data_IF_694464773977
#
_entry.id   IF_694464773977
#
_cell.length_a   1.000
_cell.length_b   1.000
_cell.length_c   1.000
_cell.angle_alpha   90.00
_cell.angle_beta   90.00
_cell.angle_gamma   90.00
#
_symmetry.space_group_name_H-M   'P 1'
#
loop_
_entity.id
_entity.type
_entity.pdbx_description
1 polymer ?
#
# COMPACT_ATOMS: atom_id res chain seq x y z
N UNK A 1 27.56 33.92 -11.20
CA UNK A 1 26.25 33.74 -10.43
C UNK A 1 26.54 32.10 -10.47
N UNK A 2 26.59 32.08 -8.47
CA UNK A 2 26.66 30.86 -8.14
C UNK A 2 25.24 31.32 -7.92
N UNK A 3 24.60 29.55 -8.13
CA UNK A 3 23.39 28.55 -7.20
C UNK A 3 23.66 28.35 -6.16
N UNK A 4 22.25 29.81 -5.32
CA UNK A 4 22.85 29.17 -4.11
C UNK A 4 21.80 28.29 -3.83
N UNK A 5 21.99 27.24 -2.83
CA UNK A 5 21.43 26.05 -2.04
C UNK A 5 20.05 26.11 -2.17
N UNK A 6 19.25 25.59 -2.69
CA UNK A 6 17.86 25.73 -2.88
C UNK A 6 17.75 25.43 -0.81
N UNK A 7 17.00 25.92 -0.86
CA UNK A 7 16.45 25.86 0.69
C UNK A 7 15.49 24.77 0.68
N UNK A 8 15.58 23.81 0.04
CA UNK A 8 14.36 22.42 -0.06
C UNK A 8 14.85 22.22 1.50
N UNK A 9 13.41 21.97 1.77
CA UNK A 9 13.28 21.13 3.03
C UNK A 9 13.64 19.69 3.12
N UNK A 10 14.43 19.08 3.99
CA UNK A 10 14.77 17.64 4.29
C UNK A 10 13.75 16.87 3.66
N UNK A 11 13.97 15.76 2.90
CA UNK A 11 13.29 15.14 2.27
C UNK A 11 12.80 14.43 3.41
N UNK A 12 12.13 14.67 4.28
CA UNK A 12 10.93 13.36 5.16
C UNK A 12 9.97 12.91 4.58
N UNK A 13 9.69 12.62 3.20
CA UNK A 13 8.88 12.43 2.78
C UNK A 13 8.06 10.86 2.82
N UNK A 14 8.78 10.30 3.01
CA UNK A 14 8.56 8.83 3.49
C UNK A 14 8.61 8.11 1.46
N UNK A 15 8.84 8.94 0.67
CA UNK A 15 8.85 8.66 -0.72
C UNK A 15 8.92 7.19 -0.74
N UNK A 16 8.19 6.23 -1.93
CA UNK A 16 8.40 5.17 -1.89
C UNK A 16 9.80 5.24 -3.06
N UNK A 17 10.56 4.15 -2.74
CA UNK A 17 11.73 4.16 -4.10
C UNK A 17 11.11 3.94 -5.15
N UNK A 18 11.64 4.72 -6.12
CA UNK A 18 11.05 4.62 -7.88
C UNK A 18 10.91 3.10 -8.29
N UNK A 19 11.58 2.37 -7.41
CA UNK A 19 11.51 0.56 -7.83
C UNK A 19 10.46 -0.13 -7.27
N UNK A 20 9.78 0.91 -6.19
CA UNK A 20 8.38 0.33 -5.38
C UNK A 20 7.11 -0.29 -6.57
N UNK A 21 6.84 -1.45 -6.30
CA UNK A 21 5.89 -2.14 -6.86
C UNK A 21 4.57 -1.51 -6.73
N UNK A 22 4.37 -0.51 -5.66
CA UNK A 22 2.93 0.14 -5.54
C UNK A 22 3.44 1.78 -6.62
N UNK A 23 4.43 2.29 -6.50
CA UNK A 23 4.51 3.40 -6.92
C UNK A 23 4.68 3.17 -8.54
N UNK A 24 5.08 1.88 -9.19
CA UNK A 24 5.28 1.25 -10.57
C UNK A 24 3.94 1.49 -11.34
N UNK A 25 3.19 0.54 -10.24
CA UNK A 25 1.39 0.62 -10.42
C UNK A 25 0.97 1.55 -10.97
N UNK A 26 1.18 2.55 -9.93
CA UNK A 26 0.64 3.85 -9.93
C UNK A 26 1.16 4.97 -11.46
N UNK A 27 2.54 4.80 -11.55
CA UNK A 27 2.68 5.76 -12.63
C UNK A 27 2.68 4.79 -14.50
N UNK A 28 2.66 3.38 -14.28
CA UNK A 28 1.81 3.02 -15.24
C UNK A 28 0.47 2.60 -15.32
N UNK A 29 -1.07 3.46 -14.73
CA UNK A 29 -2.18 3.09 -15.07
C UNK A 29 -2.31 4.94 -15.12
N UNK A 30 -1.34 5.85 -14.33
CA UNK A 30 -1.78 7.56 -14.32
C UNK A 30 -0.22 8.06 -15.13
N UNK A 31 0.64 7.89 -15.68
CA UNK A 31 1.53 8.24 -16.13
C UNK A 31 2.49 8.89 -15.29
N UNK A 32 3.56 9.88 -15.62
CA UNK A 32 4.30 10.30 -14.46
C UNK A 32 3.58 11.96 -14.20
N UNK A 33 3.96 12.62 -13.16
CA UNK A 33 3.59 13.35 -12.67
C UNK A 33 2.46 14.54 -13.28
N UNK A 34 3.23 14.59 -14.61
CA UNK A 34 2.27 15.71 -15.15
C UNK A 34 0.85 15.51 -15.84
N UNK A 35 0.88 14.01 -16.45
CA UNK A 35 -0.27 12.98 -16.89
C UNK A 35 -1.16 13.15 -15.44
N UNK A 36 -0.78 12.73 -14.52
CA UNK A 36 -1.38 12.58 -13.19
C UNK A 36 -1.76 13.45 -13.05
N UNK A 37 -1.43 15.05 -13.01
CA UNK A 37 -2.39 16.23 -12.91
C UNK A 37 -3.40 16.65 -13.83
N UNK A 38 -2.64 16.76 -15.24
CA UNK A 38 -3.71 16.70 -16.35
C UNK A 38 -4.82 15.58 -16.06
N UNK A 39 -4.99 14.44 -15.36
CA UNK A 39 -6.18 13.54 -15.29
C UNK A 39 -6.81 13.68 -14.00
N UNK A 40 -6.31 14.26 -13.39
CA UNK A 40 -6.83 14.53 -11.46
C UNK A 40 -7.46 16.28 -11.48
N UNK A 41 -7.26 17.10 -12.53
CA UNK A 41 -7.26 18.32 -12.71
C UNK A 41 -8.69 18.78 -12.24
N UNK A 42 -8.76 20.16 -12.31
CA UNK A 42 -10.05 20.77 -12.34
C UNK A 42 -11.25 20.68 -13.04
N UNK A 43 -11.16 19.85 -14.38
CA UNK A 43 -12.48 19.15 -14.99
C UNK A 43 -12.88 17.63 -13.93
N UNK A 44 -11.60 17.26 -13.57
CA UNK A 44 -12.12 15.44 -12.86
C UNK A 44 -12.96 15.81 -11.33
N UNK A 45 -12.89 16.97 -11.02
CA UNK A 45 -13.20 17.26 -9.37
C UNK A 45 -15.04 16.98 -9.69
N UNK A 46 -15.59 17.53 -10.67
CA UNK A 46 -17.21 17.21 -10.91
C UNK A 46 -17.18 15.86 -10.96
N UNK A 47 -16.70 15.18 -11.78
CA UNK A 47 -16.64 13.63 -12.08
C UNK A 47 -16.98 12.77 -10.95
N UNK A 48 -15.67 13.02 -10.21
CA UNK A 48 -15.21 12.14 -8.73
C UNK A 48 -16.16 12.93 -7.83
N UNK A 49 -17.07 14.16 -7.86
CA UNK A 49 -17.68 14.33 -6.81
C UNK A 49 -19.18 14.12 -7.18
N UNK A 50 -19.56 13.26 -8.25
CA UNK A 50 -20.71 12.64 -8.97
C UNK A 50 -20.77 10.93 -8.42
N UNK A 51 -19.27 10.57 -8.48
CA UNK A 51 -19.19 9.17 -8.87
C UNK A 51 -18.64 8.66 -7.95
N UNK A 52 -18.36 9.07 -6.72
CA UNK A 52 -17.05 8.69 -5.34
C UNK A 52 -17.06 7.33 -5.63
N UNK A 53 -18.47 6.83 -4.77
CA UNK A 53 -18.47 5.46 -4.64
C UNK A 53 -17.81 4.40 -5.78
N UNK A 54 -18.26 4.76 -7.14
CA UNK A 54 -17.75 4.13 -8.28
C UNK A 54 -16.22 4.15 -8.37
N UNK A 55 -15.57 5.38 -8.29
CA UNK A 55 -14.07 5.72 -8.33
C UNK A 55 -13.39 4.56 -7.20
N UNK A 56 -14.07 4.78 -6.38
CA UNK A 56 -13.04 4.21 -4.84
C UNK A 56 -13.21 2.50 -5.22
N UNK A 57 -14.61 2.26 -5.66
CA UNK A 57 -14.81 0.72 -6.47
C UNK A 57 -13.80 0.16 -7.54
N UNK A 58 -13.37 1.38 -8.28
CA UNK A 58 -12.75 1.43 -9.66
C UNK A 58 -11.14 1.08 -9.19
N UNK A 59 -10.93 1.38 -7.82
CA UNK A 59 -9.66 1.56 -7.15
C UNK A 59 -8.50 2.38 -7.87
N UNK A 60 -9.07 3.48 -7.72
CA UNK A 60 -8.54 5.31 -7.42
C UNK A 60 -7.48 5.16 -6.40
N UNK A 61 -6.24 5.28 -6.75
CA UNK A 61 -5.44 5.22 -5.79
C UNK A 61 -5.80 6.13 -3.98
N UNK A 62 -5.05 5.41 -3.11
CA UNK A 62 -5.04 5.93 -2.17
C UNK A 62 -4.10 6.97 -1.92
N UNK A 63 -4.35 8.34 -1.28
CA UNK A 63 -3.77 9.93 -1.10
C UNK A 63 -2.26 9.36 -0.65
N UNK A 64 -1.74 8.75 0.07
CA UNK A 64 -0.70 8.45 0.77
C UNK A 64 -0.21 7.56 -0.40
N UNK A 65 -0.27 6.91 -1.29
CA UNK A 65 0.11 6.21 -2.13
C UNK A 65 0.75 7.15 -3.41
N UNK A 66 0.13 7.82 -3.38
CA UNK A 66 0.09 8.95 -4.52
C UNK A 66 1.27 10.14 -4.15
N UNK A 67 1.52 10.52 -2.86
CA UNK A 67 2.33 11.60 -2.01
C UNK A 67 3.85 10.91 -2.23
N UNK A 68 3.68 9.78 -2.05
CA UNK A 68 4.38 8.74 -1.97
C UNK A 68 5.21 8.50 -3.56
N UNK A 69 4.60 8.52 -4.24
CA UNK A 69 5.17 8.13 -5.81
C UNK A 69 5.70 9.35 -6.34
N UNK A 70 4.95 10.46 -6.46
CA UNK A 70 5.38 11.63 -7.19
C UNK A 70 5.68 13.18 -6.09
N UNK A 71 5.81 12.76 -5.28
CA UNK A 71 6.59 13.37 -4.23
C UNK A 71 6.07 14.75 -3.80
N UNK A 72 6.10 15.35 -2.23
CA UNK A 72 5.15 16.05 -1.46
C UNK A 72 5.24 17.23 -2.50
N UNK A 73 6.03 17.64 -2.89
CA UNK A 73 5.69 18.91 -3.26
C UNK A 73 5.17 18.98 -5.15
N UNK A 74 5.13 18.03 -5.61
CA UNK A 74 4.67 17.77 -6.92
C UNK A 74 3.15 17.52 -6.56
N UNK A 75 2.50 16.65 -5.58
CA UNK A 75 1.42 16.58 -5.16
C UNK A 75 0.56 17.75 -4.64
N UNK A 76 1.26 19.18 -4.15
CA UNK A 76 0.88 20.09 -3.03
C UNK A 76 0.60 21.10 -4.46
N UNK A 77 1.64 21.30 -4.90
CA UNK A 77 1.03 21.99 -6.37
C UNK A 77 -0.50 21.35 -7.06
N UNK A 78 -0.46 20.19 -7.00
CA UNK A 78 -1.82 20.05 -7.87
C UNK A 78 -3.22 20.58 -7.01
N UNK A 79 -2.58 20.03 -6.19
CA UNK A 79 -3.87 20.40 -4.72
C UNK A 79 -4.03 22.11 -4.82
N UNK A 80 -3.04 22.56 -4.54
CA UNK A 80 -2.86 24.04 -4.63
C UNK A 80 -3.73 24.77 -5.71
N UNK A 81 -4.01 23.56 -7.04
CA UNK A 81 -4.54 24.23 -8.06
C UNK A 81 -5.99 24.08 -8.06
N UNK A 82 -6.40 23.13 -6.95
CA UNK A 82 -7.71 23.04 -6.50
C UNK A 82 -8.38 24.14 -5.30
N UNK A 83 -7.61 24.23 -4.55
CA UNK A 83 -7.56 25.37 -3.15
C UNK A 83 -7.96 26.53 -4.47
N UNK A 84 -7.35 26.94 -4.99
CA UNK A 84 -7.10 28.16 -6.05
C UNK A 84 -8.52 28.07 -6.72
N UNK A 85 -8.78 27.20 -7.11
CA UNK A 85 -10.53 27.15 -7.59
C UNK A 85 -11.27 27.28 -6.92
N UNK A 86 -11.55 26.43 -5.57
CA UNK A 86 -12.58 26.71 -4.50
C UNK A 86 -12.28 28.08 -4.21
N UNK A 87 -11.42 28.30 -3.43
CA UNK A 87 -11.11 30.23 -2.73
C UNK A 87 -11.87 31.21 -3.74
N UNK A 88 -11.62 31.23 -5.22
CA UNK A 88 -12.16 31.28 -6.91
C UNK A 88 -13.36 31.68 -6.37
N UNK A 89 -14.54 30.42 -6.63
CA UNK A 89 -15.71 30.68 -6.87
C UNK A 89 -16.53 30.51 -5.32
N UNK A 90 -15.94 30.24 -4.10
CA UNK A 90 -16.62 31.01 -3.22
C UNK A 90 -16.71 32.90 -2.90
N UNK A 91 -16.11 33.11 -4.15
CA UNK A 91 -16.67 34.85 -4.52
C UNK A 91 -16.26 35.39 -3.52
N UNK A 92 -14.71 35.33 -2.58
CA UNK A 92 -13.69 36.19 -2.18
C UNK A 92 -13.27 37.15 -2.65
N UNK A 93 -13.99 38.35 -2.04
CA UNK A 93 -13.30 39.95 -2.92
C UNK A 93 -11.67 40.31 -2.62
N UNK A 94 -10.99 38.87 -2.27
CA UNK A 94 -9.43 39.34 -2.55
C UNK A 94 -8.86 38.26 -3.28
N UNK A 95 -7.77 39.12 -3.72
CA UNK A 95 -7.02 37.76 -4.16
C UNK A 95 -5.85 37.02 -3.25
N UNK A 96 -5.97 35.60 -3.89
CA UNK A 96 -5.56 34.35 -3.52
C UNK A 96 -4.31 34.63 -3.09
N UNK A 97 -3.67 34.65 -1.77
CA UNK A 97 -3.25 34.10 -1.20
C UNK A 97 -1.79 32.92 -1.28
N UNK A 98 -1.43 33.24 -2.57
CA UNK A 98 -0.47 31.76 -2.64
C UNK A 98 0.95 31.20 -1.44
N UNK A 99 0.74 32.14 -0.27
CA UNK A 99 0.82 31.27 0.64
C UNK A 99 -0.18 30.37 1.56
N UNK A 100 -1.51 31.05 1.81
CA UNK A 100 -2.51 30.23 2.23
C UNK A 100 -2.62 28.95 1.40
N UNK A 101 -2.41 29.23 0.04
CA UNK A 101 -2.90 28.05 -0.78
C UNK A 101 -1.74 26.68 -0.57
N UNK A 102 -0.69 27.13 -0.48
CA UNK A 102 0.54 26.41 -0.28
C UNK A 102 0.80 25.87 1.68
N UNK A 103 0.60 26.55 2.11
CA UNK A 103 -0.25 25.83 3.54
C UNK A 103 -1.16 24.85 3.51
N UNK A 104 -2.14 24.97 2.77
CA UNK A 104 -3.20 23.98 3.09
C UNK A 104 -2.82 23.37 2.17
N UNK A 105 -2.52 23.20 1.03
CA UNK A 105 -1.65 21.76 0.38
C UNK A 105 -0.57 21.15 1.14
N UNK A 106 0.10 21.35 1.47
CA UNK A 106 1.31 20.93 2.32
C UNK A 106 0.10 19.92 3.88
N UNK A 107 -0.02 21.11 4.32
CA UNK A 107 -0.68 20.20 5.59
C UNK A 107 -1.73 19.05 5.29
N UNK A 108 -2.49 19.28 3.73
CA UNK A 108 -3.33 17.99 3.19
C UNK A 108 -2.02 16.92 2.92
N UNK A 109 -1.09 17.36 2.62
CA UNK A 109 -0.06 16.21 1.88
C UNK A 109 0.27 15.54 3.14
N UNK A 110 0.45 16.26 4.30
CA UNK A 110 1.66 15.96 5.18
C UNK A 110 0.88 15.01 6.29
N UNK A 111 -0.55 15.59 6.65
CA UNK A 111 -1.36 14.96 7.64
C UNK A 111 -1.64 13.54 7.35
N UNK A 112 -1.51 12.71 8.35
CA UNK A 112 -1.59 11.24 8.05
C UNK A 112 -3.02 10.57 8.20
N UNK A 113 -4.01 11.64 8.15
CA UNK A 113 -5.42 11.32 8.41
C UNK A 113 -6.03 11.41 6.91
N UNK A 114 -5.62 12.73 6.35
CA UNK A 114 -5.89 13.05 5.10
C UNK A 114 -5.23 11.96 3.82
N UNK A 115 -4.14 11.10 4.11
CA UNK A 115 -3.17 10.53 3.43
C UNK A 115 -3.96 9.14 3.57
N UNK A 116 -5.21 8.48 4.26
CA UNK A 116 -5.66 7.63 3.56
C UNK A 116 -6.97 7.74 3.33
N UNK A 117 -7.44 8.49 2.35
CA UNK A 117 -8.34 9.00 1.77
C UNK A 117 -7.98 8.40 -0.05
N UNK A 118 -9.26 8.32 -0.62
CA UNK A 118 -8.92 8.26 -1.88
C UNK A 118 -8.66 9.43 -2.64
N UNK A 119 -8.36 9.56 -3.76
CA UNK A 119 -7.89 10.76 -4.57
C UNK A 119 -9.46 11.32 -4.86
N UNK A 120 -10.11 10.36 -5.38
CA UNK A 120 -11.50 10.99 -5.16
C UNK A 120 -12.26 11.33 -4.55
N UNK A 121 -11.64 11.08 -3.22
CA UNK A 121 -12.64 11.79 -1.89
C UNK A 121 -11.34 13.54 -1.68
N UNK A 122 -10.46 13.39 -1.92
CA UNK A 122 -10.05 14.56 -1.75
C UNK A 122 -10.66 15.91 -2.74
N UNK A 123 -10.60 14.93 -4.06
CA UNK A 123 -11.27 15.67 -5.05
C UNK A 123 -12.67 16.41 -4.60
N UNK A 124 -13.36 15.42 -4.24
CA UNK A 124 -14.87 16.11 -4.33
C UNK A 124 -14.97 16.84 -2.60
N UNK A 125 -13.95 16.90 -2.23
CA UNK A 125 -13.97 18.28 -1.02
C UNK A 125 -13.89 19.75 -1.60
N UNK A 126 -12.71 19.38 -2.67
CA UNK A 126 -13.03 20.39 -3.05
C UNK A 126 -14.07 21.31 -3.98
N UNK A 127 -14.65 19.95 -4.60
CA UNK A 127 -16.08 20.73 -5.24
C UNK A 127 -17.33 20.52 -3.99
N UNK A 128 -16.87 20.64 -3.20
CA UNK A 128 -18.50 20.36 -1.99
C UNK A 128 -18.15 21.89 -1.48
N UNK A 129 -16.31 22.14 -1.22
CA UNK A 129 -16.69 23.38 -0.59
C UNK A 129 -17.13 24.82 -1.55
N UNK A 130 -16.45 24.60 -2.71
CA UNK A 130 -16.84 25.77 -3.78
C UNK A 130 -18.54 25.78 -4.14
N UNK A 131 -19.12 24.72 -4.10
CA UNK A 131 -20.67 24.65 -3.58
C UNK A 131 -21.44 25.13 -2.73
N UNK A 132 -20.34 25.77 -1.60
CA UNK A 132 -21.01 26.05 -0.38
C UNK A 132 -21.36 25.14 0.62
N UNK A 133 -21.47 23.81 0.44
CA UNK A 133 -22.07 22.65 1.27
C UNK A 133 -21.28 22.89 2.64
N UNK A 134 -19.89 24.09 2.99
CA UNK A 134 -19.69 23.97 4.40
C UNK A 134 -19.72 25.26 4.73
N UNK A 135 -20.18 25.68 6.16
CA UNK A 135 -20.65 26.35 6.40
C UNK A 135 -19.20 27.14 7.57
N UNK A 136 -18.75 27.76 6.39
CA UNK A 136 -17.80 28.84 6.15
C UNK A 136 -18.06 30.25 6.02
N UNK A 137 -18.40 30.66 7.00
CA UNK A 137 -19.11 32.37 7.24
C UNK A 137 -17.27 33.50 7.27
N UNK A 138 -18.01 34.75 7.03
CA UNK A 138 -16.72 35.59 6.62
C UNK A 138 -15.42 35.14 6.07
N UNK A 139 -14.53 35.98 6.55
CA UNK A 139 -12.88 35.67 5.88
C UNK A 139 -12.24 34.29 5.85
N UNK A 140 -12.29 33.28 4.64
CA UNK A 140 -11.93 32.43 4.38
C UNK A 140 -10.37 31.75 4.78
N UNK A 141 -10.07 31.45 5.69
CA UNK A 141 -8.56 31.41 6.27
C UNK A 141 -8.72 30.06 5.95
N UNK A 142 -6.93 29.47 5.79
CA UNK A 142 -6.42 28.08 5.95
C UNK A 142 -7.19 27.32 6.94
N UNK A 143 -7.08 27.51 8.15
CA UNK A 143 -7.85 27.24 9.44
C UNK A 143 -9.02 26.62 8.97
N UNK A 144 -10.08 27.80 8.92
CA UNK A 144 -11.27 27.24 8.21
C UNK A 144 -11.62 25.88 6.86
N UNK A 145 -10.92 26.11 6.25
CA UNK A 145 -10.90 25.14 5.23
C UNK A 145 -10.20 23.80 6.20
N UNK A 146 -9.01 23.69 6.62
CA UNK A 146 -8.93 22.41 7.46
C UNK A 146 -9.32 22.31 8.03
N UNK A 147 -10.17 22.64 8.78
CA UNK A 147 -11.41 22.13 9.71
C UNK A 147 -12.23 21.75 9.45
N UNK A 148 -13.00 22.47 7.88
CA UNK A 148 -13.91 21.71 7.44
C UNK A 148 -13.53 20.78 6.80
N UNK A 149 -12.32 20.37 5.97
CA UNK A 149 -11.39 19.22 5.70
C UNK A 149 -11.26 18.16 6.64
N UNK A 150 -11.60 18.43 7.73
CA UNK A 150 -11.10 17.44 8.72
C UNK A 150 -12.62 16.75 9.21
N UNK A 151 -13.47 17.77 9.48
CA UNK A 151 -15.16 17.03 9.28
C UNK A 151 -15.28 16.26 8.28
N UNK A 152 -14.70 16.64 7.20
CA UNK A 152 -15.55 15.92 6.07
C UNK A 152 -14.62 14.70 6.04
N UNK A 153 -13.17 14.22 5.69
CA UNK A 153 -12.43 13.41 6.35
C UNK A 153 -13.02 12.32 7.06
N UNK A 154 -13.49 12.88 8.16
CA UNK A 154 -13.81 11.56 9.36
C UNK A 154 -14.85 10.69 8.56
N UNK A 155 -15.82 11.41 8.16
CA UNK A 155 -17.69 11.08 7.40
C UNK A 155 -16.92 10.21 5.97
N UNK A 156 -16.01 10.84 5.34
CA UNK A 156 -15.71 10.21 4.37
C UNK A 156 -14.44 8.92 4.16
N UNK A 157 -14.02 8.83 5.50
CA UNK A 157 -13.05 7.69 5.57
C UNK A 157 -14.20 6.56 6.12
N UNK A 158 -14.92 6.86 6.68
CA UNK A 158 -15.92 5.45 7.53
C UNK A 158 -16.84 5.26 5.94
N UNK A 159 -17.08 5.90 4.91
CA UNK A 159 -17.58 5.59 3.96
C UNK A 159 -16.99 4.32 3.02
N UNK A 160 -15.45 5.24 2.98
CA UNK A 160 -14.81 4.64 2.01
C UNK A 160 -13.86 3.13 2.70
N UNK A 161 -14.30 2.76 4.00
CA UNK A 161 -13.72 1.66 4.92
C UNK A 161 -15.14 0.88 4.39
N UNK A 162 -16.32 1.20 4.47
CA UNK A 162 -17.82 0.45 4.17
C UNK A 162 -17.72 0.11 3.17
N UNK A 163 -16.92 0.77 1.90
CA UNK A 163 -17.55 0.04 0.23
C UNK A 163 -16.03 -0.58 0.45
N UNK A 164 -15.25 -0.40 1.21
CA UNK A 164 -13.79 -1.60 0.70
C UNK A 164 -14.58 -3.02 1.67
N UNK A 165 -14.52 -2.94 2.70
CA UNK A 165 -15.55 -3.95 3.24
C UNK A 165 -16.84 -5.01 2.47
N UNK A 166 -17.26 -4.08 1.79
CA UNK A 166 -18.54 -4.70 0.88
C UNK A 166 -17.81 -5.40 -0.45
N UNK A 167 -16.96 -4.41 -1.06
CA UNK A 167 -16.21 -5.16 -2.31
C UNK A 167 -15.48 -6.68 -1.74
N UNK A 168 -14.67 -6.49 -0.53
CA UNK A 168 -14.05 -7.53 -0.20
C UNK A 168 -15.32 -9.06 -0.10
N UNK A 169 -16.26 -8.68 0.77
CA UNK A 169 -17.23 -9.39 1.10
C UNK A 169 -17.58 -9.90 -0.53
N UNK A 170 -18.04 -9.41 -1.80
CA UNK A 170 -18.54 -9.39 -2.45
C UNK A 170 -17.32 -10.67 -3.59
N UNK A 171 -15.89 -10.22 -3.26
CA UNK A 171 -15.00 -11.30 -3.70
C UNK A 171 -14.96 -12.10 -3.24
N UNK A 172 -15.33 -12.36 -1.91
CA UNK A 172 -15.67 -13.74 -1.50
C UNK A 172 -16.12 -14.05 -1.47
N UNK A 173 -17.26 -14.24 -1.64
CA UNK A 173 -18.94 -15.00 -2.60
C UNK A 173 -18.42 -15.56 -3.90
N UNK A 174 -17.85 -14.82 -4.47
CA UNK A 174 -17.23 -14.67 -5.78
C UNK A 174 -16.54 -15.93 -5.99
N UNK A 175 -15.33 -15.95 -5.15
CA UNK A 175 -14.25 -17.01 -5.17
C UNK A 175 -14.84 -18.09 -4.50
N UNK A 176 -16.09 -18.24 -3.37
CA UNK A 176 -16.84 -19.66 -2.88
C UNK A 176 -17.45 -19.76 -4.12
N UNK A 177 -18.13 -19.18 -4.76
CA UNK A 177 -18.66 -20.15 -5.49
C UNK A 177 -18.53 -20.32 -7.03
N UNK A 178 -16.96 -19.82 -7.33
CA UNK A 178 -16.28 -20.43 -8.10
C UNK A 178 -15.81 -22.03 -7.40
N UNK A 179 -15.04 -21.74 -6.51
CA UNK A 179 -14.45 -23.16 -5.76
C UNK A 179 -15.70 -24.36 -5.94
N UNK A 180 -17.07 -23.25 -5.54
CA UNK A 180 -18.20 -24.49 -5.34
C UNK A 180 -18.27 -24.71 -6.57
N UNK A 181 -18.14 -24.30 -8.16
CA UNK A 181 -18.66 -24.26 -9.42
C UNK A 181 -16.84 -26.04 -9.74
N UNK A 182 -16.02 -25.02 -9.31
CA UNK A 182 -14.71 -26.16 -9.88
C UNK A 182 -14.42 -27.02 -9.07
N UNK A 183 -15.38 -27.65 -8.18
CA UNK A 183 -15.26 -28.80 -7.22
C UNK A 183 -16.01 -29.74 -7.91
N UNK A 184 -14.53 -30.70 -7.93
CA UNK A 184 -14.86 -32.19 -8.68
C UNK A 184 -14.86 -32.49 -7.44
N UNK A 185 -15.91 -33.85 -8.01
CA UNK A 185 -16.07 -34.67 -6.61
C UNK A 185 -14.71 -35.66 -6.28
N UNK A 186 -14.52 -36.41 -4.88
CA UNK A 186 -13.61 -37.42 -4.73
C UNK A 186 -13.22 -37.93 -5.83
N UNK A 187 -14.26 -38.73 -6.05
CA UNK A 187 -14.30 -40.10 -7.24
C UNK A 187 -13.81 -39.80 -8.01
N UNK A 188 -14.12 -38.17 -9.05
CA UNK A 188 -13.64 -38.19 -10.22
C UNK A 188 -12.23 -38.09 -9.97
N UNK A 189 -11.90 -36.41 -9.07
CA UNK A 189 -9.92 -36.74 -8.71
C UNK A 189 -9.37 -37.49 -8.55
N UNK A 190 -10.06 -38.63 -7.01
CA UNK A 190 -9.16 -40.01 -7.19
C UNK A 190 -9.20 -40.95 -9.12
N UNK A 191 -10.09 -41.15 -9.57
CA UNK A 191 -9.99 -41.54 -10.79
C UNK A 191 -8.95 -41.05 -11.62
N UNK A 192 -9.07 -39.39 -11.95
CA UNK A 192 -8.24 -38.97 -12.50
C UNK A 192 -6.54 -38.76 -12.06
N UNK A 193 -5.83 -39.27 -10.98
CA UNK A 193 -4.76 -39.45 -10.31
C UNK A 193 -4.32 -40.68 -10.38
N UNK A 194 -5.11 -42.02 -10.69
CA UNK A 194 -5.09 -43.02 -10.71
C UNK A 194 -5.23 -44.10 -9.64
N UNK A 195 -5.57 -43.47 -8.38
CA UNK A 195 -6.29 -43.54 -6.70
C UNK A 195 -7.54 -44.58 -6.79
N UNK A 196 -7.01 -45.27 -5.88
CA UNK A 196 -8.21 -46.15 -5.80
C UNK A 196 -9.30 -45.42 -5.10
N UNK A 197 -10.72 -44.72 -5.79
CA UNK A 197 -12.03 -44.41 -5.15
C UNK A 197 -12.25 -44.88 -3.32
N UNK A 198 -11.90 -46.51 -3.49
CA UNK A 198 -12.86 -46.76 -2.27
C UNK A 198 -12.01 -46.49 -1.69
N UNK A 199 -10.60 -46.12 -1.42
CA UNK A 199 -9.88 -45.48 -0.20
C UNK A 199 -10.28 -44.18 0.32
N UNK A 200 -11.24 -43.81 0.21
CA UNK A 200 -11.64 -42.46 0.69
C UNK A 200 -10.44 -41.02 0.55
N UNK A 201 -11.39 -39.88 0.85
CA UNK A 201 -10.40 -39.12 0.91
C UNK A 201 -9.19 -39.28 2.13
N UNK A 202 -10.20 -38.95 3.45
CA UNK A 202 -9.32 -39.48 4.94
C UNK A 202 -8.26 -40.65 4.86
N UNK A 203 -8.63 -41.94 4.12
CA UNK A 203 -7.52 -42.70 3.71
C UNK A 203 -6.30 -42.74 2.97
N UNK A 204 -6.59 -41.65 1.78
CA UNK A 204 -5.30 -41.49 1.22
C UNK A 204 -4.21 -40.15 2.16
N UNK A 205 -5.30 -39.47 2.84
CA UNK A 205 -4.57 -38.00 3.44
C UNK A 205 -4.06 -39.26 4.36
N UNK A 206 -4.25 -40.55 5.00
CA UNK A 206 -3.74 -40.84 5.78
C UNK A 206 -2.34 -41.28 5.80
N UNK A 207 -2.54 -42.10 4.22
CA UNK A 207 -1.07 -42.40 3.32
C UNK A 207 -0.63 -41.64 3.26
N UNK A 208 -0.52 -40.59 2.52
CA UNK A 208 0.69 -39.25 2.40
C UNK A 208 0.90 -39.24 3.73
N UNK A 209 0.69 -38.66 4.99
CA UNK A 209 1.06 -38.63 6.05
C UNK A 209 1.87 -39.59 6.79
N UNK A 210 1.75 -40.94 6.84
CA UNK A 210 2.65 -41.76 6.73
C UNK A 210 3.77 -41.78 5.85
N UNK A 211 3.76 -41.53 4.80
CA UNK A 211 4.61 -41.71 3.67
C UNK A 211 5.87 -40.56 3.79
N UNK A 212 4.46 -38.78 4.19
CA UNK A 212 5.76 -37.80 4.92
C UNK A 212 6.34 -38.67 6.11
N UNK A 213 5.86 -38.84 6.83
CA UNK A 213 6.70 -39.21 8.31
C UNK A 213 7.67 -40.04 8.09
N UNK A 214 7.30 -41.17 7.19
CA UNK A 214 8.71 -41.97 6.79
C UNK A 214 9.63 -41.71 5.99
N UNK A 215 9.74 -40.66 5.37
CA UNK A 215 10.48 -39.76 4.17
C UNK A 215 11.12 -38.98 5.09
N UNK A 216 10.47 -38.56 6.20
CA UNK A 216 11.69 -37.91 7.40
C UNK A 216 12.52 -38.78 7.50
N UNK A 217 13.71 -38.46 7.12
CA UNK A 217 14.99 -38.74 7.64
C UNK A 217 15.26 -38.26 8.99
N UNK A 218 15.28 -39.36 10.07
CA UNK A 218 15.82 -38.67 11.30
C UNK A 218 16.31 -37.65 11.49
N UNK A 219 16.34 -36.89 12.07
CA UNK A 219 17.23 -35.97 12.08
C UNK A 219 18.41 -36.55 13.28
N UNK A 220 19.23 -36.76 12.83
CA UNK A 220 20.74 -37.22 13.49
C UNK A 220 20.46 -36.38 14.86
N UNK A 221 20.27 -37.25 15.95
CA UNK A 221 20.39 -36.70 17.60
C UNK A 221 21.19 -36.31 18.12
N UNK A 222 20.61 -35.11 18.78
CA UNK A 222 21.87 -34.03 19.32
C UNK A 222 23.31 -35.02 20.03
N UNK A 223 22.96 -36.45 20.50
CA UNK A 223 24.24 -36.79 20.84
C UNK A 223 25.09 -37.16 19.50
N UNK A 224 24.63 -37.79 18.29
CA UNK A 224 25.58 -38.22 17.43
C UNK A 224 26.30 -37.38 16.90
N UNK A 225 25.54 -35.27 16.63
CA UNK A 225 26.09 -34.46 15.62
C UNK A 225 27.08 -34.29 17.19
N UNK A 226 26.86 -34.42 18.51
CA UNK A 226 28.17 -33.89 19.51
C UNK A 226 29.12 -34.89 19.21
N UNK A 227 28.87 -36.25 19.03
CA UNK A 227 29.97 -37.17 18.44
C UNK A 227 30.81 -36.85 17.25
N UNK A 228 30.18 -36.46 16.20
CA UNK A 228 30.82 -35.95 15.31
C UNK A 228 31.63 -34.82 14.85
N UNK A 229 30.88 -33.68 16.06
CA UNK A 229 31.78 -32.49 16.49
C UNK A 229 32.37 -32.55 17.51
N UNK A 230 32.78 -33.30 18.57
CA UNK A 230 34.26 -34.05 19.15
C UNK A 230 34.92 -34.86 18.21
N UNK A 231 34.60 -35.65 17.20
CA UNK A 231 35.79 -36.20 16.56
C UNK A 231 36.52 -35.34 15.67
N UNK A 232 35.57 -34.50 15.14
CA UNK A 232 36.54 -33.08 14.16
C UNK A 232 37.77 -32.53 15.18
N UNK A 233 37.06 -32.04 16.31
CA UNK A 233 38.12 -31.49 17.07
C UNK A 233 39.28 -31.95 17.49
N UNK A 234 38.97 -33.35 17.62
CA UNK A 234 39.98 -34.01 17.75
C UNK A 234 40.90 -34.13 16.73
N UNK A 235 40.68 -34.15 15.67
CA UNK A 235 41.47 -34.25 14.53
C UNK A 235 42.26 -33.00 14.45
N UNK A 236 41.46 -31.81 15.09
CA UNK A 236 42.19 -30.40 14.83
C UNK A 236 43.08 -30.10 15.83
N UNK A 237 42.96 -31.05 16.68
CA UNK A 237 43.54 -30.43 17.70
C UNK A 237 45.30 -31.70 17.76
N UNK A 238 44.77 -32.72 17.13
CA UNK A 238 46.24 -33.83 16.74
C UNK A 238 47.00 -32.94 15.83
N UNK A 239 46.19 -32.37 14.60
CA UNK A 239 47.03 -31.62 13.46
C UNK A 239 47.20 -29.89 14.01
N UNK A 240 46.83 -29.71 15.15
CA UNK A 240 47.72 -28.61 15.64
C UNK A 240 48.73 -29.30 16.63
N UNK A 241 48.60 -29.62 16.98
CA UNK A 241 50.10 -31.00 18.06
C UNK A 241 50.65 -31.10 16.92
N UNK A 242 50.43 -31.71 16.05
CA UNK A 242 51.64 -32.55 15.15
C UNK A 242 52.54 -30.89 14.36
N UNK A 243 51.89 -30.05 14.10
CA UNK A 243 51.85 -28.82 13.33
C UNK A 243 53.34 -28.18 14.77
N UNK A 244 52.78 -28.01 15.99
CA UNK A 244 54.04 -27.35 16.74
C UNK A 244 54.90 -28.69 17.53
N UNK A 245 54.80 -29.61 17.24
CA UNK A 245 56.05 -30.68 17.20
C UNK A 245 56.77 -30.39 16.10
N UNK A 246 56.61 -29.70 14.65
CA UNK A 246 57.26 -29.98 13.39
C UNK A 246 57.95 -28.60 13.58
N UNK A 247 57.10 -27.27 14.33
CA UNK A 247 58.07 -26.06 14.73
C UNK A 247 59.29 -26.15 15.59
N UNK A 248 59.17 -27.31 16.70
CA UNK A 248 60.09 -26.94 17.61
C UNK A 248 61.15 -28.28 16.81
N UNK A 249 61.08 -28.10 15.53
CA UNK A 249 62.42 -28.89 15.34
C UNK A 249 63.34 -28.34 14.63
N UNK A 250 63.18 -27.48 14.30
CA UNK A 250 63.72 -26.19 13.74
C UNK A 250 64.53 -25.03 14.41
#
# INVERSE_FOLDING_TARGET
>A
MELLPSNRRPDNSGALIPTDPRAVAIRQQYGELPDFCNKFGLTAQRHCAKNVEKAIRNGVPVFASIVRTYGEDGVAGLIGIHITDAILRMGEDREVDEYDVDFIAHAICESERFRLLSMASILRFFHLLKCGEFDIYGKVTPRKILEAFRKYAIDQQAKENRIAYEIEKEKKAQADEEARRNAISWEDWATSQGIDPKIGLHGWMAQKFKEAREARIPKKTIAEQFVEWTTRLIQILSFIDDYMKSKNKE
#
